data_IF_507283691940
#
_entry.id   IF_507283691940
#
_cell.length_a   1.000
_cell.length_b   1.000
_cell.length_c   1.000
_cell.angle_alpha   90.00
_cell.angle_beta   90.00
_cell.angle_gamma   90.00
#
_symmetry.space_group_name_H-M   'P 1'
#
loop_
_entity.id
_entity.type
_entity.pdbx_description
1 polymer ?
#
# COMPACT_ATOMS: atom_id res chain seq x y z
N UNK A 1 14.08 21.70 -2.43
CA UNK A 1 12.59 21.77 -2.24
C UNK A 1 12.12 21.78 -4.03
N UNK A 2 12.39 22.41 -4.57
CA UNK A 2 11.92 23.16 -6.23
C UNK A 2 12.27 21.38 -7.34
N UNK A 3 13.57 21.16 -7.16
CA UNK A 3 13.95 20.22 -7.65
C UNK A 3 12.97 18.89 -7.70
N UNK A 4 12.23 18.72 -6.14
CA UNK A 4 11.41 17.39 -6.13
C UNK A 4 10.36 17.48 -6.95
N UNK A 5 9.62 18.76 -7.19
CA UNK A 5 8.80 19.17 -7.65
C UNK A 5 8.60 19.23 -9.07
N UNK A 6 10.01 19.37 -9.40
CA UNK A 6 10.74 19.53 -10.94
C UNK A 6 10.56 17.49 -11.08
N UNK A 7 11.26 16.89 -10.36
CA UNK A 7 11.81 15.29 -10.44
C UNK A 7 10.09 14.73 -10.72
N UNK A 8 8.75 15.09 -9.71
CA UNK A 8 7.63 14.47 -9.86
C UNK A 8 6.93 15.16 -11.23
N UNK A 9 6.94 16.13 -11.38
CA UNK A 9 6.13 16.58 -12.79
C UNK A 9 6.63 15.99 -13.84
N UNK A 10 7.83 15.71 -13.70
CA UNK A 10 8.75 15.20 -15.02
C UNK A 10 8.44 13.85 -15.11
N UNK A 11 8.72 12.80 -14.09
CA UNK A 11 8.48 11.67 -14.07
C UNK A 11 7.34 10.75 -13.91
N UNK A 12 5.80 11.14 -13.56
CA UNK A 12 4.57 11.49 -13.36
C UNK A 12 3.57 12.42 -13.80
N UNK A 13 2.90 12.23 -15.07
CA UNK A 13 2.03 13.08 -15.08
C UNK A 13 1.29 12.62 -16.39
N UNK A 14 -0.27 12.89 -16.99
CA UNK A 14 -0.96 13.07 -17.65
C UNK A 14 -1.60 11.15 -17.48
N UNK A 15 -1.24 10.53 -18.67
CA UNK A 15 -1.84 9.30 -18.81
C UNK A 15 -0.03 8.11 -18.25
N UNK A 16 0.71 8.86 -18.46
CA UNK A 16 2.22 8.06 -17.97
C UNK A 16 1.73 6.46 -16.48
N UNK A 17 3.37 6.26 -16.72
CA UNK A 17 2.81 5.15 -15.70
C UNK A 17 3.45 5.97 -14.10
N UNK A 18 3.45 5.91 -13.17
CA UNK A 18 3.87 6.47 -11.75
C UNK A 18 5.14 6.37 -11.99
N UNK A 19 6.03 7.34 -11.02
CA UNK A 19 7.59 7.40 -11.01
C UNK A 19 7.61 5.97 -10.17
N UNK A 20 8.83 5.10 -10.59
CA UNK A 20 9.37 3.95 -10.17
C UNK A 20 10.50 4.47 -9.00
N UNK A 21 10.82 3.31 -8.38
CA UNK A 21 12.55 3.67 -7.89
C UNK A 21 13.91 4.60 -8.61
N UNK A 22 13.38 4.94 -9.60
CA UNK A 22 14.31 5.91 -10.42
C UNK A 22 14.09 6.82 -11.24
N UNK A 23 12.60 7.02 -11.09
CA UNK A 23 11.92 7.98 -11.40
C UNK A 23 11.06 7.91 -13.15
N UNK A 24 12.18 8.06 -14.14
CA UNK A 24 12.10 7.15 -15.62
C UNK A 24 13.49 7.12 -15.82
N UNK A 25 14.47 7.60 -15.26
CA UNK A 25 15.83 7.09 -15.35
C UNK A 25 16.60 6.68 -15.28
N UNK A 26 17.19 6.03 -15.97
CA UNK A 26 18.26 4.68 -15.93
C UNK A 26 19.28 5.03 -16.88
N UNK A 27 20.35 4.48 -16.73
CA UNK A 27 21.61 3.66 -17.41
C UNK A 27 21.28 2.09 -17.66
N UNK A 28 21.28 1.72 -18.68
CA UNK A 28 21.55 0.16 -18.95
C UNK A 28 19.99 -0.54 -18.59
N UNK A 29 20.28 -1.80 -18.59
CA UNK A 29 19.05 -2.94 -18.40
C UNK A 29 19.17 -3.39 -17.54
N UNK A 30 19.79 -2.57 -16.51
CA UNK A 30 19.71 -3.44 -14.98
C UNK A 30 19.80 -2.48 -13.95
N UNK A 31 18.76 -2.41 -13.50
CA UNK A 31 18.73 -1.16 -12.06
C UNK A 31 18.88 -1.18 -10.83
N UNK A 32 19.50 -1.14 -9.77
CA UNK A 32 19.28 -1.54 -8.59
C UNK A 32 17.63 -1.61 -8.35
N UNK A 33 17.65 -3.14 -7.63
CA UNK A 33 16.08 -3.40 -7.26
C UNK A 33 15.09 -3.27 -8.63
N UNK A 34 15.78 -3.75 -9.82
CA UNK A 34 15.07 -3.69 -10.72
C UNK A 34 14.33 -2.06 -11.34
N UNK A 35 14.38 -1.12 -10.42
CA UNK A 35 13.73 -0.09 -10.70
C UNK A 35 12.15 -0.10 -10.55
N UNK A 36 12.04 -1.06 -9.80
CA UNK A 36 10.56 -1.53 -9.76
C UNK A 36 9.77 -0.51 -8.81
N UNK A 37 8.64 -0.68 -7.79
CA UNK A 37 7.48 -0.39 -7.37
C UNK A 37 7.78 -0.92 -5.85
N UNK A 38 8.43 -0.58 -5.25
CA UNK A 38 8.56 -0.84 -3.66
C UNK A 38 7.16 0.05 -2.90
N UNK A 39 5.98 -0.84 -2.39
CA UNK A 39 5.00 0.34 -1.95
C UNK A 39 4.86 -0.35 -0.44
N UNK A 40 6.41 -0.89 0.07
CA UNK A 40 6.61 -0.67 1.90
C UNK A 40 7.41 0.14 2.43
N UNK A 41 7.64 1.82 1.33
CA UNK A 41 7.59 2.94 1.53
C UNK A 41 7.76 3.90 0.98
N UNK A 42 8.74 3.87 -0.03
CA UNK A 42 9.30 3.85 -1.74
C UNK A 42 8.14 5.18 -2.15
N UNK A 43 7.54 3.93 -2.69
CA UNK A 43 6.17 4.80 -3.68
C UNK A 43 5.54 5.64 -3.08
N UNK A 44 5.08 5.56 -1.42
CA UNK A 44 4.67 6.50 -0.56
C UNK A 44 5.28 7.85 -0.57
N UNK A 45 6.54 7.79 0.03
CA UNK A 45 7.39 8.43 0.10
C UNK A 45 7.29 9.93 -1.10
N UNK A 46 7.71 8.82 -2.54
CA UNK A 46 7.80 9.89 -3.97
C UNK A 46 6.46 10.65 -3.78
N UNK A 47 5.03 10.29 -3.05
CA UNK A 47 4.06 11.26 -3.16
C UNK A 47 3.54 11.92 -2.27
N UNK A 48 4.24 12.15 -1.30
CA UNK A 48 3.68 12.30 0.43
C UNK A 48 3.82 13.62 -0.37
N UNK A 49 3.84 14.72 -0.99
CA UNK A 49 4.61 15.64 -0.92
C UNK A 49 3.21 16.35 -2.07
N UNK A 50 2.83 15.49 -3.14
CA UNK A 50 1.94 16.04 -4.18
C UNK A 50 0.97 16.89 -4.33
N UNK A 51 0.11 16.39 -3.04
CA UNK A 51 -1.12 17.02 -3.05
C UNK A 51 -0.71 18.64 -2.11
N UNK A 52 -0.10 18.43 -0.95
CA UNK A 52 0.41 19.43 -0.01
C UNK A 52 0.80 20.76 -1.31
N UNK A 53 1.70 20.36 -2.23
CA UNK A 53 2.28 20.85 -3.24
C UNK A 53 1.39 21.43 -4.03
N UNK A 54 0.34 21.28 -4.55
CA UNK A 54 -0.99 21.65 -5.29
C UNK A 54 -0.58 20.81 -6.61
N UNK A 55 0.10 20.06 -6.45
CA UNK A 55 0.58 19.10 -7.83
C UNK A 55 -0.33 17.49 -8.15
N UNK A 56 -1.87 18.19 -7.94
CA UNK A 56 -2.81 16.65 -7.89
C UNK A 56 -2.33 16.11 -9.37
N UNK A 57 -2.47 17.01 -10.37
CA UNK A 57 -2.22 16.13 -11.63
C UNK A 57 -0.58 14.89 -12.19
N UNK A 58 0.17 15.44 -11.46
CA UNK A 58 1.35 14.64 -11.24
C UNK A 58 1.18 13.20 -9.91
N UNK A 59 0.45 13.04 -9.02
CA UNK A 59 -0.48 12.25 -8.25
C UNK A 59 -1.17 11.42 -8.96
N UNK A 60 -2.18 11.83 -10.29
CA UNK A 60 -2.75 10.70 -10.38
C UNK A 60 -2.67 9.71 -11.89
N UNK A 61 -1.24 9.43 -11.77
CA UNK A 61 -0.94 8.32 -12.78
C UNK A 61 -0.83 7.14 -11.73
N UNK A 62 -0.37 7.60 -10.12
CA UNK A 62 -0.36 6.52 -9.28
C UNK A 62 -1.91 6.36 -9.11
N UNK A 63 -2.65 7.10 -8.77
CA UNK A 63 -4.49 6.83 -8.54
C UNK A 63 -4.89 6.06 -9.55
N UNK A 64 -5.00 6.11 -10.90
CA UNK A 64 -4.90 4.91 -11.87
C UNK A 64 -4.30 3.73 -11.62
N UNK A 65 -2.85 3.48 -11.51
CA UNK A 65 -1.98 2.66 -11.40
C UNK A 65 -2.22 1.81 -9.96
N UNK A 66 -2.89 2.75 -9.17
CA UNK A 66 -3.13 1.46 -7.68
C UNK A 66 -4.37 1.10 -7.89
N UNK A 67 -5.49 1.72 -8.63
CA UNK A 67 -6.85 0.73 -8.97
C UNK A 67 -6.67 -0.46 -9.56
N UNK A 68 -6.01 -0.31 -10.35
CA UNK A 68 -5.37 -1.58 -11.28
C UNK A 68 -4.39 -2.62 -10.69
N UNK A 69 -3.62 -1.96 -9.80
CA UNK A 69 -3.09 -3.48 -8.98
C UNK A 69 -3.92 -3.83 -7.64
N UNK A 70 -5.24 -2.89 -7.43
CA UNK A 70 -6.03 -3.51 -6.26
C UNK A 70 -6.96 -4.48 -7.02
N UNK A 71 -7.81 -4.40 -8.48
CA UNK A 71 -7.90 -4.91 -9.07
C UNK A 71 -7.45 -6.75 -9.01
N UNK A 72 -5.80 -6.27 -9.35
CA UNK A 72 -5.26 -7.90 -9.47
C UNK A 72 -4.71 -8.18 -8.15
N UNK A 73 -4.89 -7.65 -7.16
CA UNK A 73 -4.73 -7.53 -5.90
C UNK A 73 -5.67 -8.74 -5.64
N UNK A 74 -7.41 -8.82 -6.00
CA UNK A 74 -8.43 -9.67 -5.77
C UNK A 74 -8.03 -10.73 -5.89
N UNK A 75 -7.11 -11.22 -6.73
CA UNK A 75 -7.01 -13.16 -7.09
C UNK A 75 -5.61 -13.62 -6.15
N UNK A 76 -4.66 -12.09 -5.32
CA UNK A 76 -3.84 -12.66 -4.46
C UNK A 76 -4.38 -12.95 -3.71
N UNK A 77 -5.57 -12.31 -3.22
CA UNK A 77 -6.26 -12.21 -2.04
C UNK A 77 -6.78 -13.79 -1.85
N UNK A 78 -7.59 -13.87 -2.92
CA UNK A 78 -8.56 -15.66 -2.96
C UNK A 78 -7.77 -16.77 -3.11
N UNK A 79 -6.42 -16.47 -3.58
CA UNK A 79 -5.88 -17.41 -4.37
C UNK A 79 -4.93 -17.71 -2.81
N UNK A 80 -3.92 -16.82 -2.27
CA UNK A 80 -2.88 -17.37 -1.23
C UNK A 80 -3.70 -17.07 -0.13
N UNK A 81 -5.14 -16.25 0.32
CA UNK A 81 -5.32 -16.41 1.65
C UNK A 81 -6.98 -16.95 2.16
N UNK A 82 -7.72 -17.24 0.73
CA UNK A 82 -8.94 -17.02 0.95
C UNK A 82 -10.08 -16.56 1.10
N UNK A 83 -9.24 -15.48 0.91
CA UNK A 83 -9.75 -13.63 1.66
C UNK A 83 -10.48 -13.26 0.86
N UNK A 84 -11.63 -12.31 0.66
CA UNK A 84 -12.21 -11.41 -0.09
C UNK A 84 -11.41 -10.17 -0.03
N UNK A 85 -11.97 -9.25 -0.88
CA UNK A 85 -11.22 -7.63 -0.70
C UNK A 85 -9.74 -7.49 -1.65
N UNK A 86 -8.65 -7.71 -1.68
CA UNK A 86 -7.92 -7.27 -2.08
C UNK A 86 -6.43 -7.13 -1.14
N UNK A 87 -5.50 -7.45 -1.96
CA UNK A 87 -4.01 -7.58 -1.57
C UNK A 87 -3.12 -7.45 -2.05
N UNK A 88 -1.90 -6.38 -1.74
CA UNK A 88 -0.76 -6.53 -2.31
C UNK A 88 0.58 -6.19 -1.17
N UNK A 89 1.59 -7.07 -1.75
CA UNK A 89 3.14 -6.84 -1.25
C UNK A 89 3.49 -6.05 -1.11
N UNK A 90 5.12 -6.20 -0.38
CA UNK A 90 5.78 -4.75 -0.66
C UNK A 90 6.05 -4.30 -1.77
N UNK A 91 6.48 -4.76 -3.11
CA UNK A 91 7.32 -5.03 -4.32
C UNK A 91 6.23 -5.51 -5.48
N UNK A 92 6.03 -4.91 -6.36
CA UNK A 92 5.47 -4.95 -7.72
C UNK A 92 5.94 -4.19 -8.70
N UNK A 93 5.93 -4.46 -9.98
CA UNK A 93 6.49 -3.88 -11.00
C UNK A 93 5.52 -3.73 -12.16
N UNK A 94 5.62 -3.21 -13.29
CA UNK A 94 4.83 -3.03 -14.45
C UNK A 94 3.76 -3.78 -14.76
N UNK A 95 3.48 -5.20 -14.39
CA UNK A 95 3.02 -6.06 -14.95
C UNK A 95 1.68 -6.38 -13.22
N UNK A 96 1.96 -5.48 -12.28
CA UNK A 96 1.16 -5.07 -11.46
C UNK A 96 0.69 -6.66 -10.34
N UNK A 97 1.90 -7.31 -10.51
CA UNK A 97 2.24 -8.45 -9.68
C UNK A 97 2.14 -8.22 -8.05
N UNK A 98 0.94 -8.98 -7.51
CA UNK A 98 0.34 -8.23 -5.94
C UNK A 98 0.78 -9.33 -5.25
N UNK A 99 1.51 -10.56 -5.49
CA UNK A 99 2.05 -11.50 -4.67
C UNK A 99 3.21 -11.55 -3.79
N UNK A 100 3.66 -11.97 -2.63
CA UNK A 100 4.87 -11.65 -2.15
C UNK A 100 6.14 -11.98 -3.18
N UNK A 101 6.95 -11.21 -3.29
CA UNK A 101 8.40 -11.41 -3.98
C UNK A 101 9.47 -11.41 -3.07
N UNK A 102 10.45 -12.32 -3.45
CA UNK A 102 11.71 -12.39 -2.52
C UNK A 102 11.22 -13.25 -1.23
N UNK A 103 12.48 -13.01 -0.40
CA UNK A 103 12.76 -13.81 0.85
C UNK A 103 11.45 -13.94 2.21
N UNK A 104 11.55 -14.20 3.22
CA UNK A 104 10.12 -14.33 4.38
C UNK A 104 10.87 -12.97 5.04
N UNK A 105 12.34 -12.13 4.64
CA UNK A 105 12.58 -10.93 5.37
C UNK A 105 11.72 -9.53 5.08
N UNK A 106 11.63 -9.67 3.41
CA UNK A 106 10.77 -8.60 2.56
C UNK A 106 9.65 -8.65 2.28
N UNK A 107 9.32 -9.83 1.43
CA UNK A 107 8.47 -10.55 0.47
C UNK A 107 6.96 -10.33 1.16
N UNK A 108 6.21 -10.82 2.50
CA UNK A 108 5.45 -10.85 3.39
C UNK A 108 5.00 -9.59 4.28
N UNK A 109 4.71 -8.63 3.39
CA UNK A 109 4.07 -7.20 4.09
C UNK A 109 2.43 -7.03 3.04
N UNK A 110 1.26 -8.04 4.10
CA UNK A 110 0.27 -7.76 3.24
C UNK A 110 -0.50 -6.21 3.89
N UNK A 111 0.46 -5.32 4.44
CA UNK A 111 -0.38 -4.27 5.30
C UNK A 111 -0.11 -2.90 3.78
N UNK A 112 1.08 -3.55 3.27
CA UNK A 112 1.88 -2.23 2.14
C UNK A 112 0.99 -1.76 1.20
N UNK A 113 -0.22 -3.04 0.63
CA UNK A 113 -1.21 -2.38 -0.10
C UNK A 113 -2.45 -1.29 -0.02
N UNK A 114 -2.48 -1.64 1.89
CA UNK A 114 -3.39 -0.64 2.58
C UNK A 114 -2.67 0.28 2.74
N UNK A 115 -1.47 0.51 3.05
CA UNK A 115 -0.69 1.78 2.99
C UNK A 115 -1.10 2.62 2.01
N UNK A 116 -0.58 2.10 0.94
CA UNK A 116 -1.48 2.87 -0.14
C UNK A 116 -2.60 3.34 -0.61
N UNK A 117 -3.44 2.58 -0.24
CA UNK A 117 -5.19 3.21 -0.24
C UNK A 117 -5.25 3.86 0.71
N UNK A 118 -4.42 4.45 2.27
CA UNK A 118 -4.45 5.65 3.00
C UNK A 118 -3.59 6.51 1.67
N UNK A 119 -3.01 6.77 1.24
CA UNK A 119 -2.44 8.07 0.05
C UNK A 119 -4.01 8.38 -0.90
N UNK A 120 -4.90 7.86 -1.36
CA UNK A 120 -5.97 8.03 -1.65
C UNK A 120 -6.78 8.60 -1.06
N UNK A 121 -7.07 8.37 0.59
CA UNK A 121 -8.02 9.25 1.36
C UNK A 121 -6.75 10.22 1.35
N UNK A 122 -5.85 10.50 1.55
CA UNK A 122 -5.06 11.74 1.66
C UNK A 122 -5.31 12.36 0.48
N UNK A 123 -5.16 12.15 -1.04
CA UNK A 123 -6.18 12.68 -2.23
C UNK A 123 -6.89 13.32 -2.34
N UNK A 124 -8.64 12.72 -1.52
CA UNK A 124 -9.92 12.95 -0.86
C UNK A 124 -9.23 14.25 -0.34
N UNK A 125 -9.26 14.22 1.00
CA UNK A 125 -8.94 15.00 2.41
C UNK A 125 -7.87 16.57 1.75
N UNK A 126 -6.89 16.08 0.58
CA UNK A 126 -6.78 17.58 0.17
C UNK A 126 -7.48 18.24 -0.68
N UNK A 127 -8.05 17.24 -2.03
CA UNK A 127 -8.97 18.41 -3.38
C UNK A 127 -10.75 18.28 -2.90
N UNK A 128 -11.14 17.54 -1.92
CA UNK A 128 -12.49 17.23 -1.80
C UNK A 128 -13.13 17.15 -2.91
N UNK A 129 -12.67 16.25 -3.48
CA UNK A 129 -13.58 15.54 -4.64
C UNK A 129 -14.53 14.18 -4.10
N UNK A 130 -16.16 14.30 -4.02
CA UNK A 130 -16.71 13.40 -3.92
C UNK A 130 -17.15 12.65 -5.07
N UNK A 131 -16.69 13.04 -5.80
CA UNK A 131 -16.94 11.98 -7.30
C UNK A 131 -15.90 11.38 -7.26
N UNK A 132 -14.72 11.18 -6.94
CA UNK A 132 -13.38 10.79 -6.75
C UNK A 132 -13.08 10.10 -5.47
N UNK A 133 -13.87 10.34 -4.36
CA UNK A 133 -14.09 9.64 -3.46
C UNK A 133 -15.23 8.33 -3.37
N UNK A 134 -16.34 8.60 -4.13
CA UNK A 134 -17.28 7.55 -4.15
C UNK A 134 -16.90 6.50 -5.13
N UNK A 135 -16.28 6.81 -6.32
CA UNK A 135 -16.13 6.03 -7.24
C UNK A 135 -14.35 5.37 -7.51
N UNK A 136 -13.50 5.97 -6.61
CA UNK A 136 -12.27 5.27 -6.23
C UNK A 136 -12.06 5.05 -4.69
N UNK A 137 -11.62 5.95 -4.50
CA UNK A 137 -11.45 6.22 -2.97
C UNK A 137 -11.96 4.76 -2.15
N UNK A 138 -12.94 5.16 -1.87
CA UNK A 138 -14.45 4.61 -0.90
C UNK A 138 -14.37 3.13 -1.25
N UNK A 139 -14.45 2.60 -2.73
CA UNK A 139 -14.15 1.57 -3.07
C UNK A 139 -12.46 0.93 -2.96
N UNK A 140 -11.89 1.20 -2.55
CA UNK A 140 -10.67 0.46 -2.57
C UNK A 140 -10.42 0.55 -0.81
N UNK A 141 -10.52 1.87 -0.40
CA UNK A 141 -10.67 1.33 1.25
C UNK A 141 -11.74 0.19 1.48
N UNK A 142 -12.92 0.26 0.60
CA UNK A 142 -14.10 -1.14 1.58
C UNK A 142 -12.85 -2.40 0.90
N UNK A 143 -12.20 -2.06 -0.34
CA UNK A 143 -11.51 -3.39 -0.37
C UNK A 143 -10.32 -4.24 0.27
N UNK A 144 -9.59 -3.02 0.94
CA UNK A 144 -8.72 -3.10 1.95
C UNK A 144 -9.18 -3.77 2.99
N UNK A 145 -10.25 -3.02 3.71
CA UNK A 145 -11.29 -3.46 4.68
C UNK A 145 -11.52 -4.75 4.89
N UNK A 146 -11.92 -5.33 3.63
CA UNK A 146 -12.32 -6.52 3.73
C UNK A 146 -11.76 -7.47 3.70
N UNK A 147 -10.31 -6.94 2.79
CA UNK A 147 -9.65 -8.16 3.28
C UNK A 147 -8.77 -8.12 4.70
N UNK A 148 -9.02 -7.40 5.34
CA UNK A 148 -8.30 -7.47 6.71
C UNK A 148 -9.38 -8.16 7.93
N UNK A 149 -10.82 -8.08 7.45
CA UNK A 149 -12.20 -8.98 8.00
C UNK A 149 -11.76 -10.07 8.03
N UNK A 150 -11.36 -10.67 6.44
CA UNK A 150 -11.20 -12.24 6.73
C UNK A 150 -9.20 -12.57 6.78
N UNK A 151 -8.38 -11.63 7.20
CA UNK A 151 -7.22 -11.68 7.09
C UNK A 151 -7.10 -11.73 8.62
N UNK A 152 -7.72 -10.69 9.37
CA UNK A 152 -6.88 -11.05 11.02
C UNK A 152 -8.02 -12.09 11.99
N UNK A 153 -7.11 -13.05 12.36
CA UNK A 153 -8.05 -13.91 13.08
C UNK A 153 -7.39 -13.57 14.74
N UNK A 154 -8.44 -14.28 15.83
CA UNK A 154 -8.22 -14.19 17.36
C UNK A 154 -7.38 -14.93 17.61
N UNK A 155 -6.04 -14.47 18.32
CA UNK A 155 -4.86 -15.15 18.86
C UNK A 155 -4.74 -14.86 20.44
N UNK A 156 -5.66 -14.08 20.96
CA UNK A 156 -5.84 -13.96 22.56
C UNK A 156 -7.18 -14.89 23.00
N UNK A 157 -7.15 -14.89 24.45
CA UNK A 157 -8.22 -14.83 25.01
C UNK A 157 -9.39 -14.16 25.05
N UNK A 158 -9.03 -13.29 25.12
CA UNK A 158 -10.10 -12.19 25.28
C UNK A 158 -10.68 -11.83 23.80
N UNK A 159 -10.17 -12.36 22.64
CA UNK A 159 -10.79 -12.79 21.33
C UNK A 159 -9.84 -11.26 20.36
N UNK A 160 -9.38 -11.14 21.03
CA UNK A 160 -8.42 -9.54 19.67
C UNK A 160 -7.39 -10.73 18.79
N UNK A 161 -8.08 -9.50 17.95
CA UNK A 161 -7.37 -9.63 16.32
C UNK A 161 -6.23 -9.51 16.31
N UNK A 162 -5.58 -10.31 15.44
CA UNK A 162 -4.31 -10.24 15.14
C UNK A 162 -4.08 -10.30 13.52
N UNK A 163 -3.07 -9.73 13.08
CA UNK A 163 -2.65 -9.88 11.97
C UNK A 163 -1.54 -10.81 11.76
N UNK A 164 -0.91 -11.37 10.64
CA UNK A 164 -0.32 -11.93 10.36
C UNK A 164 -0.57 -13.42 9.95
N UNK A 165 0.58 -14.26 9.26
CA UNK A 165 2.24 -13.90 8.95
C UNK A 165 2.78 -12.79 8.69
N UNK A 166 3.13 -11.65 9.27
CA UNK A 166 3.50 -10.58 8.55
C UNK A 166 5.02 -9.95 8.94
N UNK A 167 5.39 -8.97 8.84
CA UNK A 167 7.14 -8.49 8.88
C UNK A 167 6.99 -7.09 9.37
N UNK A 168 7.47 -6.77 10.33
CA UNK A 168 8.06 -5.19 10.58
C UNK A 168 9.50 -5.03 8.96
N UNK A 169 9.02 -4.14 8.43
CA UNK A 169 9.71 -4.15 6.65
C UNK A 169 11.57 -4.06 6.86
N UNK A 170 11.74 -5.52 6.36
CA UNK A 170 12.83 -5.66 6.50
C UNK A 170 13.88 -5.74 7.71
N UNK A 171 13.10 -5.66 9.09
CA UNK A 171 13.77 -5.92 10.08
C UNK A 171 13.93 -7.60 10.61
N UNK A 172 14.56 -7.29 11.41
CA UNK A 172 14.52 -9.43 12.20
C UNK A 172 14.98 -8.56 13.91
N UNK A 173 14.32 -10.00 14.42
CA UNK A 173 14.05 -10.08 15.80
C UNK A 173 14.55 -11.36 16.51
N UNK A 174 15.12 -11.04 17.13
CA UNK A 174 16.02 -12.46 18.03
C UNK A 174 14.90 -12.92 19.20
N UNK A 175 15.11 -14.26 19.20
CA UNK A 175 13.93 -15.19 19.54
C UNK A 175 14.28 -15.40 20.91
N UNK A 176 14.16 -15.29 22.18
CA UNK A 176 13.89 -15.41 23.25
C UNK A 176 14.59 -16.57 23.90
N UNK A 177 16.10 -16.90 24.58
CA UNK A 177 16.58 -18.30 24.60
C UNK A 177 16.79 -18.59 23.52
N UNK A 178 16.85 -18.41 22.10
CA UNK A 178 17.16 -19.10 20.77
C UNK A 178 17.77 -17.82 20.15
N UNK A 179 19.17 -18.50 19.68
CA UNK A 179 20.47 -17.35 18.85
C UNK A 179 19.47 -16.89 17.49
N UNK A 180 18.77 -17.86 17.42
CA UNK A 180 18.11 -17.38 15.34
C UNK A 180 17.57 -16.20 15.67
N UNK A 181 17.91 -15.66 14.29
CA UNK A 181 16.85 -14.34 14.11
C UNK A 181 15.60 -14.76 13.17
N UNK A 182 14.30 -14.46 13.18
CA UNK A 182 13.26 -14.42 12.47
C UNK A 182 13.26 -12.56 12.00
N UNK A 183 11.69 -13.01 11.24
CA UNK A 183 11.42 -11.69 10.55
C UNK A 183 9.77 -11.85 10.18
N UNK A 184 8.95 -13.01 10.37
CA UNK A 184 8.19 -12.83 10.46
C UNK A 184 7.39 -12.78 11.99
N UNK A 185 6.10 -12.18 12.37
CA UNK A 185 5.57 -12.25 13.60
C UNK A 185 4.40 -12.42 13.23
N UNK A 186 3.29 -12.08 14.15
CA UNK A 186 1.51 -11.84 14.63
C UNK A 186 1.64 -10.52 14.66
N UNK A 187 1.13 -9.53 14.18
CA UNK A 187 0.83 -7.94 14.22
C UNK A 187 1.59 -7.53 14.50
N UNK A 188 2.68 -7.03 14.16
CA UNK A 188 4.33 -6.37 14.13
C UNK A 188 3.51 -5.09 14.06
N UNK A 189 4.37 -3.68 15.23
CA UNK A 189 3.22 -2.71 15.07
C UNK A 189 3.25 -1.81 13.97
N UNK A 190 3.79 -1.97 13.02
CA UNK A 190 3.06 -1.38 11.47
C UNK A 190 1.90 -1.83 11.20
N UNK A 191 1.83 -2.88 11.47
CA UNK A 191 0.77 -3.39 10.71
C UNK A 191 -0.77 -3.06 11.46
N UNK A 192 -0.66 -3.35 13.11
CA UNK A 192 -1.87 -2.37 14.06
C UNK A 192 -1.75 -0.73 13.53
N UNK A 193 -0.58 -0.56 13.21
CA UNK A 193 -0.97 1.13 12.88
C UNK A 193 -1.55 1.72 11.37
N UNK A 194 -1.02 0.54 10.59
CA UNK A 194 -1.88 0.96 9.25
C UNK A 194 -3.28 0.38 9.23
N UNK A 195 -3.77 -1.19 9.73
CA UNK A 195 -4.87 -1.73 9.52
C UNK A 195 -5.72 -0.43 10.70
N UNK A 196 -5.86 0.04 11.95
CA UNK A 196 -6.11 0.94 12.60
C UNK A 196 -6.58 2.06 12.14
N UNK A 197 -5.52 2.82 11.07
CA UNK A 197 -5.65 4.04 10.39
C UNK A 197 -6.59 3.36 8.67
N UNK A 198 -6.64 2.52 8.44
CA UNK A 198 -6.95 2.02 7.03
C UNK A 198 -9.03 2.34 7.63
N UNK A 199 -9.41 1.04 8.48
CA UNK A 199 -10.65 0.97 9.26
C UNK A 199 -10.98 2.39 9.69
N UNK A 200 -10.40 3.41 10.46
CA UNK A 200 -10.44 4.69 10.46
C UNK A 200 -10.98 5.69 9.67
N UNK A 201 -10.35 5.34 8.42
CA UNK A 201 -10.20 6.27 7.49
C UNK A 201 -11.38 5.70 6.46
N UNK A 202 -11.91 4.27 6.31
CA UNK A 202 -12.98 4.04 5.68
C UNK A 202 -14.60 4.15 6.57
N UNK A 203 -14.07 4.46 7.93
CA UNK A 203 -15.55 4.69 8.14
C UNK A 203 -15.76 6.42 8.13
N UNK A 204 -14.78 7.42 8.05
CA UNK A 204 -14.55 8.82 7.81
C UNK A 204 -14.81 8.80 6.19
N UNK A 205 -14.27 7.94 5.15
CA UNK A 205 -14.57 8.13 3.76
C UNK A 205 -16.40 7.70 3.53
N UNK A 206 -16.74 6.79 4.41
CA UNK A 206 -18.22 6.47 4.42
C UNK A 206 -19.41 7.76 4.79
N UNK A 207 -18.65 8.01 6.13
CA UNK A 207 -19.14 9.32 6.66
C UNK A 207 -19.31 10.43 5.17
N UNK A 208 -18.57 10.57 4.74
CA UNK A 208 -18.33 11.90 3.66
C UNK A 208 -19.31 11.49 2.54
N UNK A 209 -19.22 10.28 2.42
CA UNK A 209 -20.11 9.31 0.57
C UNK A 209 -21.36 9.40 1.38
N UNK A 210 -21.87 9.97 2.63
CA UNK A 210 -23.53 9.51 3.06
C UNK A 210 -23.65 8.11 2.97
N UNK A 211 -23.05 7.22 3.51
CA UNK A 211 -23.14 5.82 3.19
C UNK A 211 -22.95 5.43 5.30
N UNK A 212 -22.87 6.26 5.91
CA UNK A 212 -23.17 5.99 7.44
C UNK A 212 -24.61 5.99 7.60
#
# INVERSE_FOLDING_TARGET
FDFGRYLLTSSSWGDSQPANLVGLWSEGLSTPWAGDYHININMQMMYWAAHALGLHEAARPLDSWFEALAERGERTALCMYGAKGWVAHGFTDIWMDTKPVGGSRWALCPTCGAWMALQQWENFRFTRNDTHLRHHTLPLLQGAVTFFLDYMKPQAPNGTLFTGPSHSPENSFRVTNDDRCQHVSLSPSIDSSIVFDLFTSFLDACWHAGEA
#
